data_IF_385288228775
#
_entry.id   IF_385288228775
#
_cell.length_a   1.000
_cell.length_b   1.000
_cell.length_c   1.000
_cell.angle_alpha   90.00
_cell.angle_beta   90.00
_cell.angle_gamma   90.00
#
_symmetry.space_group_name_H-M   'P 1'
#
loop_
_entity.id
_entity.type
_entity.pdbx_description
1 polymer ?
#
# COMPACT_ATOMS: atom_id res chain seq x y z
N UNK A 1 -8.59 -4.18 -6.30
CA UNK A 1 -7.93 -3.10 -6.08
C UNK A 1 -6.89 -2.55 -7.53
N UNK A 2 -7.67 -0.93 -7.88
CA UNK A 2 -6.81 -0.22 -8.90
C UNK A 2 -5.53 0.27 -7.77
N UNK A 3 -4.60 0.28 -8.59
CA UNK A 3 -3.54 1.83 -7.72
C UNK A 3 -2.53 2.53 -8.81
N UNK A 4 -1.91 3.20 -8.52
CA UNK A 4 -1.32 4.17 -10.03
C UNK A 4 0.08 4.81 -9.42
N UNK A 5 0.93 5.63 -9.79
CA UNK A 5 1.76 6.33 -9.59
C UNK A 5 1.44 7.42 -8.13
N UNK A 6 2.44 7.52 -7.74
CA UNK A 6 2.48 8.36 -6.32
C UNK A 6 3.82 9.17 -6.71
N UNK A 7 3.48 10.76 -6.60
CA UNK A 7 4.24 11.71 -6.59
C UNK A 7 4.94 12.17 -5.25
N UNK A 8 6.11 12.26 -4.62
CA UNK A 8 6.60 12.72 -3.73
C UNK A 8 6.68 14.06 -3.83
N UNK A 9 6.03 15.27 -2.96
CA UNK A 9 6.12 16.47 -3.07
C UNK A 9 6.67 17.08 -2.00
N UNK A 10 7.90 18.03 -1.85
CA UNK A 10 8.69 18.98 -0.57
C UNK A 10 7.05 20.03 0.12
N UNK A 11 7.14 20.20 1.01
CA UNK A 11 6.39 21.17 1.31
C UNK A 11 5.95 22.95 0.43
N UNK A 12 6.72 23.09 -0.24
CA UNK A 12 6.80 23.86 -1.25
C UNK A 12 5.94 23.64 -2.51
N UNK A 13 5.71 22.20 -2.51
CA UNK A 13 4.62 21.40 -3.79
C UNK A 13 6.03 21.08 -4.72
N UNK A 14 7.11 21.51 -4.75
CA UNK A 14 8.05 21.10 -5.37
C UNK A 14 8.24 18.79 -5.25
N UNK A 15 8.64 19.00 -6.58
CA UNK A 15 8.56 17.06 -6.93
C UNK A 15 9.92 16.46 -6.58
N UNK A 16 9.95 15.68 -5.09
CA UNK A 16 10.68 15.07 -4.95
C UNK A 16 11.55 13.65 -4.90
N UNK A 17 10.50 13.06 -5.57
CA UNK A 17 10.61 11.31 -5.75
C UNK A 17 9.45 11.37 -6.47
N UNK A 18 9.22 9.69 -6.76
CA UNK A 18 8.20 8.74 -7.34
C UNK A 18 8.06 8.10 -7.08
N UNK A 19 7.26 7.69 -6.42
CA UNK A 19 7.04 5.82 -6.28
C UNK A 19 6.20 5.31 -7.43
N UNK A 20 6.75 4.50 -7.76
CA UNK A 20 6.03 3.43 -9.36
C UNK A 20 5.96 2.17 -9.18
N UNK A 21 5.21 1.31 -8.44
CA UNK A 21 5.75 -0.22 -8.41
C UNK A 21 5.67 -0.78 -9.64
N UNK A 22 4.64 -0.49 -11.07
CA UNK A 22 4.46 -0.93 -11.77
C UNK A 22 3.48 -2.05 -11.91
N UNK A 23 3.01 -3.15 -12.82
CA UNK A 23 2.12 -3.63 -12.66
C UNK A 23 3.04 -5.10 -11.39
N UNK A 24 2.24 -5.17 -10.12
CA UNK A 24 3.08 -6.15 -9.57
C UNK A 24 1.62 -7.31 -9.08
N UNK A 25 1.82 -8.26 -8.84
CA UNK A 25 1.04 -9.31 -8.34
C UNK A 25 1.08 -9.66 -6.82
N UNK A 26 -0.06 -10.44 -6.50
CA UNK A 26 -0.44 -11.34 -5.02
C UNK A 26 1.59 -11.73 -4.85
N UNK A 27 2.01 -12.62 -5.51
CA UNK A 27 3.60 -12.91 -5.18
C UNK A 27 4.20 -12.28 -5.25
N UNK A 28 4.39 -11.06 -5.26
CA UNK A 28 5.50 -10.05 -5.33
C UNK A 28 5.02 -8.85 -4.53
N UNK A 29 3.72 -8.81 -3.78
CA UNK A 29 3.17 -8.11 -2.86
C UNK A 29 3.46 -9.55 -1.70
N UNK A 30 3.24 -10.66 -1.77
CA UNK A 30 3.79 -11.44 -0.34
C UNK A 30 6.02 -10.91 -0.09
N UNK A 31 6.39 -10.72 -0.61
CA UNK A 31 7.65 -9.86 -0.56
C UNK A 31 8.22 -8.61 0.09
N UNK A 32 7.12 -7.65 -0.37
CA UNK A 32 7.43 -6.45 0.11
C UNK A 32 6.18 -5.67 -0.19
N UNK A 33 6.06 -4.38 0.47
CA UNK A 33 5.43 -3.05 0.18
C UNK A 33 5.55 -2.10 -0.80
N UNK A 34 5.34 -2.50 -2.12
CA UNK A 34 5.23 -1.29 -2.69
C UNK A 34 4.32 -0.28 -3.28
N UNK A 35 2.94 -0.74 -2.55
CA UNK A 35 1.83 -0.10 -3.29
C UNK A 35 1.87 0.89 -2.24
N UNK A 36 1.66 2.50 -2.46
CA UNK A 36 1.44 3.45 -1.65
C UNK A 36 0.06 4.02 -1.50
N UNK A 37 -0.85 3.47 -0.23
CA UNK A 37 -2.15 3.79 -0.06
C UNK A 37 -2.66 4.68 -0.35
N UNK A 38 -2.23 5.80 -0.62
CA UNK A 38 -2.88 6.97 -1.77
C UNK A 38 -3.02 7.12 -2.26
N UNK A 39 -2.52 6.04 -3.60
CA UNK A 39 -2.60 5.93 -4.82
C UNK A 39 -3.42 4.61 -4.78
N UNK A 40 -4.35 4.57 -4.13
CA UNK A 40 -5.15 3.25 -4.30
C UNK A 40 -6.53 3.83 -4.16
N UNK A 41 -7.37 2.78 -5.17
CA UNK A 41 -8.98 2.95 -5.11
C UNK A 41 -9.31 1.12 -4.67
N UNK A 42 -10.50 0.90 -4.47
CA UNK A 42 -11.14 -0.32 -3.52
C UNK A 42 -12.36 -0.40 -4.38
N UNK A 43 -12.75 -1.43 -4.58
CA UNK A 43 -14.40 -1.48 -4.10
C UNK A 43 -14.72 -2.15 -3.37
N UNK A 44 -15.75 -0.94 -2.56
CA UNK A 44 -16.50 -1.14 -1.25
C UNK A 44 -16.75 -2.67 -0.87
N UNK A 45 -17.58 -3.45 -1.42
CA UNK A 45 -17.78 -4.68 -1.41
C UNK A 45 -16.83 -5.24 -1.44
N UNK A 46 -15.54 -5.35 -1.78
CA UNK A 46 -14.65 -6.31 -1.79
C UNK A 46 -13.99 -6.04 -0.41
N UNK A 47 -13.49 -4.61 0.13
CA UNK A 47 -13.27 -4.39 1.61
C UNK A 47 -14.03 -5.05 2.58
N UNK A 48 -15.17 -4.26 2.50
CA UNK A 48 -15.97 -4.99 3.30
C UNK A 48 -16.32 -6.67 3.54
N UNK A 49 -15.77 -7.83 2.23
CA UNK A 49 -15.33 -9.31 2.48
C UNK A 49 -14.30 -9.40 2.97
N UNK A 50 -13.22 -8.25 3.31
CA UNK A 50 -12.01 -8.74 4.00
C UNK A 50 -12.47 -8.65 5.34
N UNK A 51 -13.67 -7.55 6.08
CA UNK A 51 -13.71 -7.19 7.02
C UNK A 51 -12.82 -5.30 7.64
N UNK A 52 -12.00 -4.63 6.00
CA UNK A 52 -11.54 -3.70 6.24
C UNK A 52 -10.36 -3.63 7.19
N UNK A 53 -10.15 -2.49 7.24
CA UNK A 53 -8.34 -2.56 8.35
C UNK A 53 -9.21 -3.37 9.49
N UNK A 54 -7.31 -4.22 9.97
CA UNK A 54 -7.15 -4.70 11.20
C UNK A 54 -6.49 -3.91 12.43
N UNK A 55 -7.70 -3.31 13.16
CA UNK A 55 -7.05 -2.71 14.36
C UNK A 55 -5.97 -3.39 14.91
N UNK A 56 -5.78 -4.24 14.74
CA UNK A 56 -4.68 -4.78 15.87
C UNK A 56 -3.43 -4.79 15.38
N UNK A 57 -3.63 -4.20 14.32
CA UNK A 57 -2.27 -4.18 13.45
C UNK A 57 -1.77 -2.49 13.75
N UNK A 58 -0.67 -2.60 14.16
CA UNK A 58 -0.07 -1.15 14.58
C UNK A 58 0.68 -0.19 13.57
N UNK A 59 0.95 -0.89 12.58
CA UNK A 59 2.24 -0.69 11.12
C UNK A 59 1.85 -1.39 9.96
N UNK A 60 1.55 -0.98 8.98
CA UNK A 60 1.36 -2.04 7.50
C UNK A 60 0.23 -2.40 7.45
N UNK A 61 -1.30 -1.12 7.86
CA UNK A 61 -2.64 -1.38 7.83
C UNK A 61 -2.83 -1.73 6.50
N UNK A 62 -2.55 -0.26 5.64
CA UNK A 62 -2.41 -0.51 3.97
C UNK A 62 -1.63 -2.05 3.60
N UNK A 63 -0.29 -2.28 3.96
CA UNK A 63 -0.03 -3.62 3.50
C UNK A 63 -1.01 -4.74 3.52
N UNK A 64 -1.61 -5.01 5.00
CA UNK A 64 -2.67 -6.14 4.80
C UNK A 64 -3.57 -6.02 4.42
N UNK A 65 -3.93 -4.50 4.15
CA UNK A 65 -5.68 -4.70 3.43
C UNK A 65 -5.35 -4.85 1.99
N UNK A 66 -4.24 -4.52 1.05
CA UNK A 66 -3.49 -4.72 0.35
C UNK A 66 -3.41 -6.45 -0.55
N UNK A 67 -2.70 -6.86 0.40
CA UNK A 67 -2.17 -7.66 0.48
C UNK A 67 -3.76 -9.24 0.45
N UNK A 68 -4.19 -9.41 1.73
CA UNK A 68 -5.52 -9.97 1.96
C UNK A 68 -6.41 -9.77 0.54
N UNK A 69 -6.84 -8.22 0.05
CA UNK A 69 -7.42 -8.28 -1.46
C UNK A 69 -6.81 -8.89 -2.71
N UNK A 70 -5.38 -9.18 -2.93
CA UNK A 70 -4.64 -9.30 -3.72
C UNK A 70 -4.76 -10.71 -3.54
N UNK A 71 -5.42 -11.87 -2.64
CA UNK A 71 -5.36 -13.03 -2.39
C UNK A 71 -6.61 -13.58 -3.34
N UNK A 72 -7.19 -12.75 -3.04
CA UNK A 72 -8.82 -13.33 -3.77
C UNK A 72 -9.16 -11.99 -4.92
N UNK A 73 -8.74 -11.00 -5.45
CA UNK A 73 -8.67 -10.18 -6.47
C UNK A 73 -7.61 -10.05 -7.36
N UNK A 74 -8.05 -9.57 -8.34
CA UNK A 74 -6.84 -9.14 -9.04
C UNK A 74 -6.78 -7.46 -8.73
N UNK A 75 -5.35 -7.53 -9.09
CA UNK A 75 -4.61 -6.44 -8.53
C UNK A 75 -4.60 -5.53 -10.05
N UNK A 76 -4.76 -4.03 -10.36
CA UNK A 76 -4.37 -3.62 -11.78
C UNK A 76 -3.67 -2.40 -11.24
N UNK A 77 -2.47 -2.48 -12.64
CA UNK A 77 -1.83 -0.72 -12.28
C UNK A 77 -2.45 -0.05 -13.75
N UNK A 78 -2.58 1.06 -12.50
CA UNK A 78 -2.98 2.29 -13.93
C UNK A 78 -1.25 3.07 -14.17
N UNK A 79 -0.59 3.16 -15.65
CA UNK A 79 0.52 4.03 -15.26
C UNK A 79 0.27 5.57 -15.80
N UNK A 80 -0.48 5.86 -14.58
CA UNK A 80 -0.97 7.59 -14.35
C UNK A 80 -0.17 7.98 -12.81
N UNK A 81 -0.11 9.08 -12.59
CA UNK A 81 0.26 9.82 -11.58
C UNK A 81 -1.58 10.18 -11.11
N UNK A 82 -1.65 9.80 -9.95
CA UNK A 82 -2.89 9.63 -9.32
C UNK A 82 -3.05 10.16 -8.32
N UNK A 83 -1.88 10.11 -7.66
CA UNK A 83 -1.62 11.46 -6.17
C UNK A 83 -0.52 12.18 -6.01
N UNK A 84 -0.48 13.32 -5.39
CA UNK A 84 0.77 13.74 -4.93
C UNK A 84 0.42 14.08 -3.15
N UNK A 85 2.05 12.99 -2.95
CA UNK A 85 2.09 13.17 -1.61
C UNK A 85 3.16 14.20 -0.65
N UNK A 86 2.85 14.71 0.05
CA UNK A 86 3.77 16.03 0.85
C UNK A 86 4.54 15.16 1.28
N UNK A 87 5.49 14.95 1.67
CA UNK A 87 6.76 14.76 2.43
C UNK A 87 7.64 15.72 3.14
N UNK A 88 7.12 15.76 4.45
CA UNK A 88 7.44 17.25 5.36
C UNK A 88 7.95 16.37 6.93
N UNK A 89 8.83 17.21 7.54
CA UNK A 89 9.61 16.97 8.69
C UNK A 89 8.55 15.98 9.74
N UNK A 90 8.98 15.25 10.51
CA UNK A 90 8.26 14.56 11.59
C UNK A 90 7.14 13.47 10.83
N UNK A 91 7.45 13.13 9.32
CA UNK A 91 6.35 11.93 9.00
C UNK A 91 7.54 10.63 9.56
N UNK A 92 6.63 9.48 9.57
CA UNK A 92 6.81 8.12 10.32
C UNK A 92 6.72 7.29 8.63
N UNK A 93 6.64 8.10 7.52
CA UNK A 93 6.17 6.99 6.70
C UNK A 93 7.61 6.56 5.73
N UNK A 94 8.54 7.24 5.73
CA UNK A 94 9.57 7.00 5.41
C UNK A 94 11.16 6.67 6.18
N UNK A 95 11.44 5.90 6.14
CA UNK A 95 13.68 5.42 6.78
C UNK A 95 13.27 4.51 8.12
N UNK A 96 12.02 3.80 8.16
CA UNK A 96 11.58 3.06 9.82
C UNK A 96 12.04 1.27 8.84
N UNK A 97 12.40 0.97 10.19
CA UNK A 97 12.33 -0.51 9.56
C UNK A 97 11.08 -1.11 9.74
N UNK A 98 10.26 -1.91 8.91
CA UNK A 98 9.17 -2.03 8.88
C UNK A 98 9.37 -4.19 8.63
N UNK A 99 10.23 -4.49 8.76
CA UNK A 99 10.63 -5.76 8.48
C UNK A 99 9.66 -6.79 9.23
N UNK A 100 9.90 -6.53 10.55
CA UNK A 100 8.91 -6.97 11.80
C UNK A 100 7.36 -7.28 11.89
N UNK A 101 6.76 -5.95 11.15
CA UNK A 101 5.51 -6.13 10.88
C UNK A 101 5.05 -6.67 9.40
N UNK A 102 5.91 -6.24 8.59
CA UNK A 102 5.87 -7.18 7.27
C UNK A 102 5.95 -8.87 7.30
N UNK A 103 6.87 -9.33 8.44
CA UNK A 103 6.31 -10.78 8.85
C UNK A 103 5.16 -11.11 9.13
N UNK A 104 5.16 -10.23 10.28
CA UNK A 104 3.36 -10.68 10.54
C UNK A 104 1.60 -10.45 10.44
N UNK A 105 2.65 -9.26 9.30
CA UNK A 105 0.90 -9.65 8.16
C UNK A 105 0.86 -10.27 7.34
N UNK A 106 2.06 -10.87 6.51
CA UNK A 106 2.69 -11.60 5.77
C UNK A 106 1.72 -13.17 6.34
N UNK A 107 2.32 -13.66 8.14
CA UNK A 107 1.55 -14.90 8.32
C UNK A 107 -0.02 -14.44 8.51
N UNK A 108 -0.69 -13.27 8.69
CA UNK A 108 -2.06 -12.97 9.02
C UNK A 108 -2.84 -13.47 8.37
N UNK A 109 -2.10 -12.47 6.79
CA UNK A 109 -3.09 -13.09 5.26
C UNK A 109 -2.86 -14.67 5.19
N UNK A 110 -1.88 -15.23 5.57
CA UNK A 110 -2.14 -16.53 5.16
C UNK A 110 -2.91 -17.57 5.73
N UNK A 111 -2.97 -17.06 6.89
CA UNK A 111 -4.73 -18.11 7.79
C UNK A 111 -5.85 -17.37 7.23
N UNK A 112 -5.82 -16.38 6.19
CA UNK A 112 -7.35 -16.20 5.96
C UNK A 112 -7.61 -16.85 4.73
#
# INVERSE_FOLDING_TARGET
>A
MVYGILKLIDKSNKEIGKWDPGQIGYRELQKRNPIANPATMFRMDTVRQIGGYDEEIEHGEDYYLNLAISKRNPILYAPFIVAHYRHHSGMDSIGRDYTKWDKMIREKVLSL
#
